data_IF_953965579210
#
_entry.id   IF_953965579210
#
_cell.length_a   1.000
_cell.length_b   1.000
_cell.length_c   1.000
_cell.angle_alpha   90.00
_cell.angle_beta   90.00
_cell.angle_gamma   90.00
#
_symmetry.space_group_name_H-M   'P 1'
#
loop_
_entity.id
_entity.type
_entity.pdbx_description
1 polymer ?
#
# COMPACT_ATOMS: atom_id res chain seq x y z
N UNK A 1 -6.30 9.09 -26.38
CA UNK A 1 -7.35 8.38 -25.45
C UNK A 1 -5.91 8.77 -23.94
N UNK A 2 -6.34 8.67 -22.94
CA UNK A 2 -5.73 8.98 -21.28
C UNK A 2 -5.43 7.47 -21.24
N UNK A 3 -3.88 7.31 -20.49
CA UNK A 3 -3.90 6.10 -19.66
C UNK A 3 -4.52 6.20 -18.52
N UNK A 4 -4.76 4.76 -18.34
CA UNK A 4 -5.50 4.62 -16.75
C UNK A 4 -4.48 5.01 -15.92
N UNK A 5 -4.74 5.73 -15.00
CA UNK A 5 -3.33 5.85 -13.59
C UNK A 5 -3.85 4.75 -12.86
N UNK A 6 -3.25 4.46 -12.41
CA UNK A 6 -3.26 3.43 -11.02
C UNK A 6 -2.17 3.39 -10.33
N UNK A 7 -2.52 3.33 -8.94
CA UNK A 7 -1.66 3.63 -7.82
C UNK A 7 -1.96 2.29 -6.82
N UNK A 8 -1.16 1.77 -6.72
CA UNK A 8 -0.72 0.83 -6.00
C UNK A 8 -0.05 0.81 -4.11
N UNK A 9 -0.93 0.36 -3.23
CA UNK A 9 -0.47 1.34 -2.13
C UNK A 9 0.08 -0.60 -1.22
N UNK A 10 1.26 -0.66 -1.17
CA UNK A 10 1.79 -2.03 -0.42
C UNK A 10 2.54 -1.73 0.52
N UNK A 11 2.98 -2.68 1.88
CA UNK A 11 3.93 -2.65 2.46
C UNK A 11 4.54 -3.70 1.91
N UNK A 12 4.68 -4.94 1.27
CA UNK A 12 5.60 -5.54 0.78
C UNK A 12 6.24 -5.02 -0.57
N UNK A 13 7.72 -5.05 -1.35
CA UNK A 13 7.85 -4.54 -2.71
C UNK A 13 9.73 -4.65 -2.70
N UNK A 14 9.52 -5.76 -3.46
CA UNK A 14 11.06 -5.64 -3.86
C UNK A 14 12.12 -4.54 -3.11
N UNK A 15 13.27 -4.90 -2.44
CA UNK A 15 14.03 -6.52 -2.14
C UNK A 15 12.94 -6.83 -0.84
N UNK A 16 12.01 -6.17 0.10
CA UNK A 16 11.77 -6.33 0.77
C UNK A 16 10.12 -7.33 0.86
N UNK A 17 10.34 -8.48 0.38
CA UNK A 17 9.29 -9.09 0.69
C UNK A 17 9.51 -10.49 1.32
N UNK A 18 8.49 -10.80 1.78
CA UNK A 18 8.58 -12.09 2.67
C UNK A 18 7.58 -12.96 2.87
N UNK A 19 6.45 -12.74 2.52
CA UNK A 19 5.10 -13.21 1.41
C UNK A 19 4.17 -13.23 0.59
N UNK A 20 3.06 -14.32 0.64
CA UNK A 20 2.54 -14.54 -0.95
C UNK A 20 2.00 -13.57 -1.14
N UNK A 21 1.30 -12.32 -0.04
CA UNK A 21 1.14 -10.91 -0.31
C UNK A 21 1.67 -10.43 -1.58
N UNK A 22 3.09 -10.59 -1.05
CA UNK A 22 3.97 -9.35 -1.70
C UNK A 22 4.27 -9.79 -3.16
N UNK A 23 4.47 -11.22 -3.43
CA UNK A 23 4.80 -11.58 -4.41
C UNK A 23 3.80 -11.81 -5.65
N UNK A 24 2.47 -11.40 -4.98
CA UNK A 24 0.86 -11.52 -5.70
C UNK A 24 1.07 -9.88 -6.14
N UNK A 25 1.32 -9.26 -4.94
CA UNK A 25 1.10 -7.65 -5.49
C UNK A 25 2.34 -7.17 -6.71
N UNK A 26 3.64 -7.93 -6.52
CA UNK A 26 4.68 -7.84 -8.11
C UNK A 26 4.34 -8.40 -8.96
N UNK A 27 3.59 -9.74 -9.40
CA UNK A 27 3.15 -10.38 -10.07
C UNK A 27 2.03 -9.79 -11.16
N UNK A 28 1.14 -8.89 -9.77
CA UNK A 28 0.01 -8.00 -10.17
C UNK A 28 0.56 -6.91 -11.20
N UNK A 29 1.17 -6.13 -10.33
CA UNK A 29 1.96 -4.93 -10.97
C UNK A 29 2.64 -4.91 -12.40
N UNK A 30 3.38 -5.97 -12.17
CA UNK A 30 3.95 -6.18 -13.64
C UNK A 30 2.98 -6.59 -15.06
N UNK A 31 2.11 -7.49 -14.75
CA UNK A 31 0.96 -7.92 -15.63
C UNK A 31 0.30 -6.41 -15.79
N UNK A 32 -0.05 -5.37 -15.13
CA UNK A 32 -0.69 -4.54 -15.66
C UNK A 32 0.25 -3.35 -16.07
N UNK A 33 1.69 -3.35 -16.06
CA UNK A 33 2.53 -2.68 -16.44
C UNK A 33 2.66 -2.77 -18.20
N UNK A 34 2.36 -4.36 -17.84
CA UNK A 34 2.47 -4.49 -19.93
C UNK A 34 1.09 -4.31 -20.30
N UNK A 35 0.20 -3.71 -20.35
CA UNK A 35 -1.19 -3.34 -20.57
C UNK A 35 -0.75 -2.13 -21.42
N UNK A 36 -1.17 -1.53 -22.34
CA UNK A 36 -0.92 -0.67 -23.07
C UNK A 36 -1.99 0.08 -22.49
N UNK A 37 -1.80 1.45 -22.06
CA UNK A 37 -2.81 2.59 -21.92
C UNK A 37 -3.28 2.05 -20.03
N UNK A 38 -2.22 1.69 -19.76
CA UNK A 38 -2.43 1.54 -18.09
C UNK A 38 -1.06 2.07 -17.48
N UNK A 39 -1.24 3.18 -16.53
CA UNK A 39 0.49 3.30 -16.24
C UNK A 39 0.07 3.48 -13.91
N UNK A 40 0.78 2.44 -13.69
CA UNK A 40 0.67 1.80 -12.43
C UNK A 40 2.46 2.61 -11.77
N UNK A 41 1.41 3.02 -10.42
CA UNK A 41 2.62 3.91 -9.82
C UNK A 41 2.50 2.92 -8.41
N UNK A 42 3.92 2.62 -7.76
CA UNK A 42 3.88 1.62 -6.48
C UNK A 42 3.90 2.48 -5.63
N UNK A 43 3.38 2.43 -4.51
CA UNK A 43 3.84 3.35 -3.22
C UNK A 43 4.19 1.93 -2.32
N UNK A 44 4.89 1.98 -1.46
CA UNK A 44 5.07 1.00 -0.54
C UNK A 44 5.94 1.29 0.63
N UNK A 45 6.08 0.46 1.67
CA UNK A 45 6.82 1.33 3.33
C UNK A 45 8.33 0.77 2.68
N UNK A 46 9.29 1.21 3.31
CA UNK A 46 10.28 1.37 3.74
C UNK A 46 11.20 2.18 2.66
N UNK A 47 12.85 2.15 2.06
CA UNK A 47 13.04 3.11 1.17
C UNK A 47 13.19 3.53 0.11
N UNK A 48 13.15 4.34 -0.81
CA UNK A 48 12.80 4.01 -2.17
C UNK A 48 13.69 3.30 -3.22
N UNK A 49 12.90 3.02 -3.92
CA UNK A 49 13.03 1.82 -5.27
C UNK A 49 13.78 2.54 -6.97
N UNK A 50 14.12 2.41 -7.52
CA UNK A 50 14.03 2.64 -9.06
C UNK A 50 12.54 2.70 -9.49
N UNK A 51 11.71 1.29 -9.04
CA UNK A 51 10.43 1.36 -9.66
C UNK A 51 8.98 2.03 -8.98
N UNK A 52 9.68 1.88 -7.63
CA UNK A 52 8.39 2.12 -6.64
C UNK A 52 8.99 3.75 -5.85
N UNK A 53 7.96 4.06 -5.55
CA UNK A 53 7.98 5.57 -3.85
C UNK A 53 8.01 4.15 -2.93
N UNK A 54 8.92 5.10 -1.81
CA UNK A 54 9.69 4.06 -1.29
C UNK A 54 9.29 5.30 0.54
N UNK A 55 8.39 4.81 1.21
CA UNK A 55 7.77 5.61 2.58
C UNK A 55 8.47 5.02 3.51
N UNK A 56 9.08 5.43 4.60
CA UNK A 56 10.13 5.42 5.48
C UNK A 56 9.41 5.75 6.82
N UNK A 57 9.45 5.64 8.01
CA UNK A 57 8.53 5.58 9.06
C UNK A 57 8.74 7.18 9.36
N UNK A 58 7.65 7.55 9.74
CA UNK A 58 8.03 9.08 10.40
C UNK A 58 8.58 9.17 11.35
N UNK A 59 9.06 10.50 11.73
CA UNK A 59 10.02 10.96 12.55
C UNK A 59 8.98 10.82 13.98
N UNK A 60 9.58 10.67 14.94
CA UNK A 60 8.76 10.11 16.88
C UNK A 60 8.06 8.84 16.68
N UNK A 61 7.83 7.95 15.53
CA UNK A 61 7.07 7.04 15.83
C UNK A 61 7.71 5.72 16.30
N UNK A 62 9.18 5.77 16.03
CA UNK A 62 9.83 4.55 16.19
C UNK A 62 9.54 3.98 17.66
N UNK A 63 8.57 4.29 18.90
CA UNK A 63 8.26 3.62 20.29
C UNK A 63 6.73 2.81 20.54
N UNK A 64 6.17 4.03 18.83
CA UNK A 64 5.00 3.20 18.95
C UNK A 64 4.44 1.88 18.70
N UNK A 65 3.65 1.15 18.56
CA UNK A 65 2.93 -0.22 18.91
C UNK A 65 2.65 -0.09 16.89
N UNK A 66 2.93 -1.57 16.32
CA UNK A 66 2.91 -1.54 14.97
C UNK A 66 2.04 -0.96 14.65
N UNK A 67 0.57 -1.13 14.67
CA UNK A 67 -0.41 -0.51 14.07
C UNK A 67 -0.35 1.00 13.64
N UNK A 68 -0.45 1.87 14.97
CA UNK A 68 0.23 3.22 14.58
C UNK A 68 1.07 3.56 13.75
N UNK A 69 2.18 2.80 13.63
CA UNK A 69 3.41 3.08 12.78
C UNK A 69 2.69 2.51 11.37
N UNK A 70 2.12 1.78 11.05
CA UNK A 70 1.57 1.40 9.61
C UNK A 70 0.54 2.80 9.29
N UNK A 71 -0.02 2.87 10.41
CA UNK A 71 -1.37 4.30 10.17
C UNK A 71 -0.02 5.23 9.32
N UNK A 72 0.78 5.58 10.46
CA UNK A 72 1.83 6.94 10.21
C UNK A 72 2.22 7.02 8.43
N UNK A 73 2.34 5.70 7.88
CA UNK A 73 3.59 5.71 7.16
C UNK A 73 2.14 5.54 5.86
N UNK A 74 0.96 4.90 6.25
CA UNK A 74 -0.02 5.45 5.41
C UNK A 74 -0.76 6.86 5.17
N UNK A 75 -0.83 7.57 6.31
CA UNK A 75 -1.27 8.95 6.10
C UNK A 75 -0.07 9.88 5.08
N UNK A 76 1.09 9.26 5.27
CA UNK A 76 1.86 10.22 4.19
C UNK A 76 2.00 9.13 2.58
N UNK A 77 1.52 8.21 2.80
CA UNK A 77 1.23 8.05 1.24
C UNK A 77 0.22 8.29 0.81
N UNK A 78 -1.01 8.34 1.13
CA UNK A 78 -1.90 8.47 0.94
C UNK A 78 -2.00 10.44 0.66
N UNK A 79 -1.28 11.28 0.82
CA UNK A 79 -1.15 12.50 0.46
C UNK A 79 -0.68 12.15 -0.75
N UNK A 80 0.12 11.46 -1.10
CA UNK A 80 0.66 11.71 -2.86
C UNK A 80 0.34 10.88 -3.62
N UNK A 81 -1.14 10.15 -3.65
CA UNK A 81 -1.83 9.60 -4.48
C UNK A 81 -2.86 10.41 -5.18
N UNK A 82 -3.06 11.30 -5.13
CA UNK A 82 -3.59 12.44 -5.76
C UNK A 82 -4.01 12.57 -7.50
N UNK A 83 -3.09 12.05 -8.20
CA UNK A 83 -2.63 12.36 -9.29
C UNK A 83 -3.56 10.80 -9.96
N UNK A 84 -4.17 10.05 -9.45
CA UNK A 84 -4.31 8.47 -9.88
C UNK A 84 -5.41 8.23 -9.96
N UNK A 85 -6.33 7.78 -10.85
CA UNK A 85 -7.50 7.57 -11.47
C UNK A 85 -8.34 6.12 -10.18
N UNK A 86 -7.24 5.68 -9.92
CA UNK A 86 -8.32 4.44 -8.93
C UNK A 86 -6.69 4.10 -7.91
N UNK A 87 -7.29 3.45 -6.66
CA UNK A 87 -6.17 3.44 -5.88
C UNK A 87 -6.46 1.79 -5.23
N UNK A 88 -5.31 1.04 -5.72
CA UNK A 88 -5.43 -0.35 -5.06
C UNK A 88 -4.65 -0.97 -3.97
N UNK A 89 -5.25 -0.94 -2.84
CA UNK A 89 -4.49 -1.26 -1.29
C UNK A 89 -4.69 -2.75 -1.26
N UNK A 90 -3.54 -3.12 -0.68
CA UNK A 90 -3.30 -4.43 -0.60
C UNK A 90 -2.76 -5.06 0.78
N UNK A 91 -3.20 -5.89 1.45
CA UNK A 91 -3.34 -6.45 3.16
C UNK A 91 -3.65 -5.16 3.76
N UNK A 92 -3.86 -4.94 5.33
CA UNK A 92 -4.28 -4.34 6.03
C UNK A 92 -3.34 -3.54 6.45
N UNK A 93 -1.80 -3.27 5.91
CA UNK A 93 -1.14 -2.70 6.63
C UNK A 93 -0.69 -1.11 5.48
N UNK A 94 -1.70 -1.39 4.15
CA UNK A 94 -1.67 -0.32 3.61
C UNK A 94 -3.49 -0.23 2.79
N UNK A 95 -3.99 -0.94 3.42
CA UNK A 95 -5.52 -0.76 3.24
C UNK A 95 -6.00 0.53 3.75
N UNK A 96 -5.45 1.24 4.97
CA UNK A 96 -5.80 2.17 5.19
C UNK A 96 -5.32 3.54 4.51
N UNK A 97 -3.82 3.53 3.56
CA UNK A 97 -3.74 4.52 2.80
C UNK A 97 -4.76 4.68 1.73
N UNK A 98 -4.78 3.53 1.38
CA UNK A 98 -6.18 3.61 0.41
C UNK A 98 -7.49 3.96 0.78
N UNK A 99 -7.73 4.00 1.68
CA UNK A 99 -8.74 4.53 2.10
C UNK A 99 -8.63 5.99 2.51
N UNK A 100 -8.07 6.77 3.29
CA UNK A 100 -7.42 7.75 3.41
C UNK A 100 -7.14 8.77 2.18
N UNK A 101 -6.53 7.99 0.83
CA UNK A 101 -6.68 8.69 -0.38
C UNK A 101 -7.67 8.92 -0.96
N UNK A 102 -8.64 8.25 -0.83
CA UNK A 102 -10.07 8.08 -1.66
C UNK A 102 -11.02 9.42 -0.59
N UNK A 103 -11.16 8.93 0.09
CA UNK A 103 -11.59 10.09 1.11
C UNK A 103 -10.78 11.84 0.96
N UNK A 104 -9.35 11.45 0.57
CA UNK A 104 -9.08 13.32 0.35
C UNK A 104 -8.74 13.56 -0.97
N UNK A 105 -9.03 12.83 -1.91
CA UNK A 105 -8.78 12.68 -3.04
C UNK A 105 -9.97 12.40 -4.24
N UNK A 106 -10.77 12.09 -3.70
CA UNK A 106 -11.94 11.95 -4.53
C UNK A 106 -11.80 10.79 -5.23
N UNK A 107 -11.03 9.95 -4.79
CA UNK A 107 -10.91 8.70 -5.96
C UNK A 107 -11.11 7.11 -5.93
N UNK A 108 -11.99 6.51 -7.01
CA UNK A 108 -12.69 4.82 -6.31
C UNK A 108 -11.19 4.29 -5.33
N UNK A 109 -11.78 3.25 -4.41
CA UNK A 109 -10.82 2.73 -3.55
C UNK A 109 -10.79 1.14 -3.80
N UNK A 110 -9.81 0.35 -4.21
CA UNK A 110 -10.31 -1.75 -4.63
C UNK A 110 -9.42 -1.70 -3.17
N UNK A 111 -10.14 -2.62 -2.44
CA UNK A 111 -9.59 -3.12 -1.11
C UNK A 111 -9.35 -4.77 -1.66
N UNK A 112 -7.97 -5.28 -1.35
CA UNK A 112 -7.59 -6.80 -1.30
C UNK A 112 -7.13 -6.80 0.54
N UNK A 113 -8.13 -7.59 0.75
CA UNK A 113 -7.50 -8.18 1.89
C UNK A 113 -6.60 -9.12 2.09
N UNK A 114 -6.57 -9.88 1.69
CA UNK A 114 -5.58 -10.93 1.40
C UNK A 114 -5.37 -12.01 2.88
N UNK A 115 -6.02 -11.33 4.27
CA UNK A 115 -6.19 -12.18 5.02
C UNK A 115 -7.32 -11.10 5.76
N UNK A 116 -7.61 -11.83 7.01
CA UNK A 116 -8.79 -10.66 7.79
C UNK A 116 -8.26 -11.39 9.23
N UNK A 117 -7.83 -10.25 9.64
CA UNK A 117 -7.30 -10.45 10.70
C UNK A 117 -8.24 -10.37 11.88
N UNK A 118 -9.43 -10.10 12.75
CA UNK A 118 -9.92 -10.55 13.12
C UNK A 118 -10.34 -12.48 13.73
N UNK A 119 -10.37 -12.38 12.16
CA UNK A 119 -10.59 -14.17 11.92
C UNK A 119 -8.68 -14.97 12.16
N UNK A 120 -8.08 -14.35 12.91
CA UNK A 120 -6.54 -15.00 13.22
C UNK A 120 -6.17 -14.17 14.48
N UNK A 121 -6.23 -14.69 15.73
CA UNK A 121 -6.55 -14.21 17.45
C UNK A 121 -4.86 -14.31 17.48
N UNK A 122 -4.07 -14.91 17.12
CA UNK A 122 -2.67 -15.51 16.90
C UNK A 122 -2.00 -13.92 16.42
N UNK A 123 -2.79 -12.83 15.77
CA UNK A 123 -1.91 -11.85 15.47
C UNK A 123 -1.96 -10.85 16.18
N UNK A 124 -2.82 -10.59 17.28
CA UNK A 124 -3.23 -9.47 18.22
C UNK A 124 -2.09 -9.25 18.47
N UNK A 125 -0.59 -9.86 19.00
CA UNK A 125 0.41 -8.99 19.29
C UNK A 125 1.20 -8.19 17.74
N UNK A 126 1.03 -8.86 16.31
CA UNK A 126 1.20 -7.70 16.08
C UNK A 126 0.48 -6.31 15.89
N UNK A 127 -0.93 -6.54 16.00
CA UNK A 127 -1.32 -5.01 16.05
C UNK A 127 -1.42 -4.52 17.40
N UNK A 128 -0.44 -4.70 18.61
CA UNK A 128 0.09 -4.34 19.21
C UNK A 128 -0.77 -4.46 20.65
N UNK A 129 -1.72 -5.37 20.53
CA UNK A 129 -2.89 -5.31 21.51
C UNK A 129 -2.80 -6.98 22.15
#
# INVERSE_FOLDING_TARGET
>A
MTALKVGIVTKEWPPAIYGGAGVHVLQLTQALRAINDVHVDVHCFGGKRDDAFGYSLPVGFADANPAVQALAVDLEMATHLGHVDVVHSHTWYANMAGHIASLQHGIPHIVSAHSLEPLRPWKSEQLGG
#
